data_IF_648061632850
#
_entry.id   IF_648061632850
#
_cell.length_a   1.000
_cell.length_b   1.000
_cell.length_c   1.000
_cell.angle_alpha   90.00
_cell.angle_beta   90.00
_cell.angle_gamma   90.00
#
_symmetry.space_group_name_H-M   'P 1'
#
loop_
_entity.id
_entity.type
_entity.pdbx_description
1 polymer ?
2 non-polymer ?
3 non-polymer ?
4 non-polymer ?
5 non-polymer ?
6 water ?
#
# COMPACT_ATOMS: atom_id res chain seq x y z
N UNK A 3 -14.24 4.52 -19.00
CA UNK A 3 -14.22 5.96 -18.74
C UNK A 3 -13.33 6.37 -17.56
N UNK A 4 -13.44 5.70 -16.40
CA UNK A 4 -12.54 6.08 -15.29
C UNK A 4 -11.08 5.82 -15.60
N UNK A 5 -10.75 4.68 -16.21
CA UNK A 5 -9.36 4.42 -16.59
C UNK A 5 -8.91 5.36 -17.70
N UNK A 6 -9.81 5.66 -18.64
CA UNK A 6 -9.44 6.55 -19.74
C UNK A 6 -9.20 7.97 -19.24
N UNK A 7 -10.04 8.46 -18.32
CA UNK A 7 -9.82 9.77 -17.73
C UNK A 7 -8.58 9.80 -16.85
N UNK A 8 -8.28 8.68 -16.18
CA UNK A 8 -7.12 8.64 -15.30
C UNK A 8 -5.81 8.74 -16.10
N UNK A 9 -5.79 8.15 -17.30
CA UNK A 9 -4.59 8.20 -18.12
C UNK A 9 -4.40 9.55 -18.79
N UNK A 10 -5.49 10.25 -19.11
CA UNK A 10 -5.35 11.58 -19.69
C UNK A 10 -4.77 12.57 -18.70
N UNK A 11 -5.20 12.48 -17.43
CA UNK A 11 -4.65 13.37 -16.41
C UNK A 11 -3.19 13.06 -16.15
N UNK A 12 -2.76 11.81 -16.38
CA UNK A 12 -1.34 11.49 -16.25
C UNK A 12 -0.50 12.32 -17.23
N UNK A 13 -0.91 12.35 -18.50
CA UNK A 13 -0.20 13.16 -19.48
C UNK A 13 -0.23 14.63 -19.10
N UNK A 14 -1.33 15.10 -18.51
CA UNK A 14 -1.40 16.48 -18.06
C UNK A 14 -0.45 16.72 -16.89
N UNK A 15 -0.41 15.81 -15.92
CA UNK A 15 0.49 15.96 -14.79
C UNK A 15 1.94 15.83 -15.25
N UNK A 16 2.22 14.86 -16.12
CA UNK A 16 3.59 14.68 -16.61
C UNK A 16 4.07 15.91 -17.37
N UNK A 17 3.22 16.47 -18.24
CA UNK A 17 3.64 17.61 -19.04
C UNK A 17 3.90 18.83 -18.18
N UNK A 18 3.11 19.02 -17.11
CA UNK A 18 3.38 20.14 -16.22
C UNK A 18 4.71 19.97 -15.50
N UNK A 19 4.92 18.80 -14.89
CA UNK A 19 6.15 18.56 -14.14
C UNK A 19 7.38 18.73 -15.02
N UNK A 20 7.35 18.18 -16.23
CA UNK A 20 8.52 18.23 -17.09
C UNK A 20 8.75 19.64 -17.64
N UNK A 21 7.68 20.32 -18.06
CA UNK A 21 7.84 21.70 -18.54
C UNK A 21 8.30 22.61 -17.41
N UNK A 22 7.83 22.36 -16.19
CA UNK A 22 8.28 23.16 -15.04
C UNK A 22 9.78 22.98 -14.83
N UNK A 23 10.28 21.75 -14.94
CA UNK A 23 11.71 21.52 -14.81
C UNK A 23 12.47 22.23 -15.93
N UNK A 24 11.91 22.25 -17.14
CA UNK A 24 12.57 22.91 -18.26
C UNK A 24 12.51 24.43 -18.13
N UNK A 25 11.38 24.97 -17.70
CA UNK A 25 11.18 26.41 -17.69
C UNK A 25 11.62 27.07 -16.40
N UNK A 26 11.49 26.40 -15.25
CA UNK A 26 11.82 27.00 -13.98
C UNK A 26 13.04 26.41 -13.29
N UNK A 27 13.45 25.19 -13.65
CA UNK A 27 14.58 24.53 -13.00
C UNK A 27 15.79 24.40 -13.91
N UNK A 28 15.74 25.02 -15.10
CA UNK A 28 16.91 25.13 -15.98
C UNK A 28 17.43 23.75 -16.40
N UNK A 29 16.53 22.83 -16.69
CA UNK A 29 16.91 21.47 -17.04
C UNK A 29 17.08 21.32 -18.54
N UNK A 30 18.15 20.63 -18.94
CA UNK A 30 18.46 20.41 -20.34
C UNK A 30 17.52 19.35 -20.92
N UNK A 31 17.30 19.37 -22.25
CA UNK A 31 16.41 18.37 -22.85
C UNK A 31 16.83 16.93 -22.62
N UNK A 32 18.12 16.64 -22.54
CA UNK A 32 18.56 15.27 -22.32
C UNK A 32 18.03 14.73 -20.99
N UNK A 33 18.14 15.53 -19.93
CA UNK A 33 17.66 15.09 -18.63
C UNK A 33 16.13 15.10 -18.56
N UNK A 34 15.47 15.95 -19.35
CA UNK A 34 14.01 15.95 -19.35
C UNK A 34 13.48 14.65 -19.94
N UNK A 35 14.00 14.25 -21.11
CA UNK A 35 13.58 12.99 -21.71
C UNK A 35 13.95 11.81 -20.82
N UNK A 36 15.11 11.91 -20.14
CA UNK A 36 15.49 10.86 -19.19
C UNK A 36 14.49 10.76 -18.06
N UNK A 37 13.95 11.89 -17.61
CA UNK A 37 12.96 11.87 -16.53
C UNK A 37 11.58 11.44 -17.03
N UNK A 38 11.25 11.75 -18.28
CA UNK A 38 10.00 11.25 -18.85
C UNK A 38 10.02 9.73 -18.92
N UNK A 39 11.13 9.15 -19.38
CA UNK A 39 11.23 7.70 -19.48
C UNK A 39 11.20 7.06 -18.09
N UNK A 40 11.91 7.64 -17.12
CA UNK A 40 11.92 7.07 -15.77
C UNK A 40 10.55 7.21 -15.11
N UNK A 41 9.85 8.31 -15.37
CA UNK A 41 8.51 8.46 -14.82
C UNK A 41 7.56 7.43 -15.42
N UNK A 42 7.63 7.23 -16.74
CA UNK A 42 6.79 6.22 -17.37
C UNK A 42 7.13 4.82 -16.89
N UNK A 43 8.41 4.55 -16.66
CA UNK A 43 8.82 3.21 -16.26
C UNK A 43 8.36 2.88 -14.85
N UNK A 44 8.49 3.82 -13.92
CA UNK A 44 8.19 3.55 -12.53
C UNK A 44 6.71 3.73 -12.19
N UNK A 45 6.02 4.65 -12.85
CA UNK A 45 4.65 4.98 -12.47
C UNK A 45 3.60 4.19 -13.26
N UNK A 46 3.91 3.81 -14.49
CA UNK A 46 2.96 3.12 -15.34
C UNK A 46 3.22 1.61 -15.33
N UNK A 47 2.20 0.85 -15.71
CA UNK A 47 2.28 -0.60 -15.80
C UNK A 47 1.55 -1.34 -14.72
N UNK A 48 1.22 -0.68 -13.61
CA UNK A 48 0.52 -1.32 -12.51
C UNK A 48 -0.96 -1.50 -12.80
N UNK A 49 -1.70 -1.79 -11.73
CA UNK A 49 -3.14 -1.96 -11.83
C UNK A 49 -3.93 -0.71 -11.47
N UNK A 50 -3.29 0.24 -10.77
CA UNK A 50 -3.89 1.52 -10.42
C UNK A 50 -5.12 1.35 -9.52
N UNK A 51 -5.18 0.26 -8.75
CA UNK A 51 -6.32 0.03 -7.87
C UNK A 51 -6.46 1.16 -6.84
N UNK A 52 -5.34 1.61 -6.29
CA UNK A 52 -5.39 2.64 -5.26
C UNK A 52 -5.52 4.05 -5.83
N UNK A 53 -5.23 4.24 -7.12
CA UNK A 53 -5.51 5.50 -7.77
C UNK A 53 -6.94 5.59 -8.27
N UNK A 54 -7.45 4.47 -8.80
CA UNK A 54 -8.83 4.43 -9.26
C UNK A 54 -9.83 4.46 -8.10
N UNK A 55 -9.42 4.00 -6.91
CA UNK A 55 -10.31 4.05 -5.76
C UNK A 55 -10.72 5.48 -5.43
N UNK A 56 -9.77 6.42 -5.55
CA UNK A 56 -10.08 7.83 -5.29
C UNK A 56 -11.16 8.32 -6.24
N UNK A 57 -11.09 7.91 -7.50
CA UNK A 57 -12.11 8.31 -8.47
C UNK A 57 -13.45 7.67 -8.13
N UNK A 58 -13.45 6.38 -7.77
CA UNK A 58 -14.70 5.71 -7.49
C UNK A 58 -15.39 6.28 -6.26
N UNK A 59 -14.61 6.65 -5.24
CA UNK A 59 -15.19 7.28 -4.06
C UNK A 59 -15.71 8.67 -4.39
N UNK A 60 -15.00 9.39 -5.27
CA UNK A 60 -15.43 10.75 -5.63
C UNK A 60 -16.72 10.71 -6.45
N UNK A 61 -16.81 9.79 -7.40
CA UNK A 61 -18.01 9.71 -8.23
C UNK A 61 -19.20 9.12 -7.47
N UNK A 62 -18.94 8.28 -6.47
CA UNK A 62 -20.04 7.75 -5.66
C UNK A 62 -20.60 8.79 -4.70
N UNK A 63 -19.86 9.86 -4.42
CA UNK A 63 -20.31 10.89 -3.50
C UNK A 63 -20.92 12.10 -4.18
N UNK A 64 -20.63 12.33 -5.46
CA UNK A 64 -21.33 13.37 -6.20
C UNK A 64 -22.70 12.90 -6.67
N UNK A 65 -22.94 11.59 -6.73
CA UNK A 65 -24.26 11.07 -7.07
C UNK A 65 -25.24 11.26 -5.92
N UNK A 66 -24.76 11.52 -4.71
CA UNK A 66 -25.64 11.73 -3.56
C UNK A 66 -24.84 12.57 -2.55
N UNK A 67 -24.94 13.89 -2.68
CA UNK A 67 -24.23 14.81 -1.79
C UNK A 67 -24.81 14.77 -0.38
N UNK A 77 -22.67 20.43 -12.43
CA UNK A 77 -21.98 20.42 -13.70
C UNK A 77 -20.52 20.81 -13.60
N UNK A 78 -20.27 22.07 -13.22
CA UNK A 78 -18.90 22.56 -13.10
C UNK A 78 -18.17 21.89 -11.94
N UNK A 79 -18.87 21.67 -10.82
CA UNK A 79 -18.25 21.03 -9.67
C UNK A 79 -17.93 19.56 -9.93
N UNK A 80 -18.70 18.92 -10.83
CA UNK A 80 -18.41 17.53 -11.16
C UNK A 80 -17.07 17.39 -11.86
N UNK A 81 -16.83 18.21 -12.89
CA UNK A 81 -15.57 18.13 -13.63
C UNK A 81 -14.38 18.49 -12.74
N UNK A 82 -14.60 19.34 -11.74
CA UNK A 82 -13.50 19.74 -10.85
C UNK A 82 -13.17 18.63 -9.87
N UNK A 83 -14.19 18.03 -9.25
CA UNK A 83 -13.95 16.98 -8.26
C UNK A 83 -13.33 15.76 -8.92
N UNK A 84 -13.84 15.37 -10.10
CA UNK A 84 -13.27 14.21 -10.79
C UNK A 84 -11.85 14.46 -11.24
N UNK A 85 -11.54 15.69 -11.67
CA UNK A 85 -10.17 16.01 -12.05
C UNK A 85 -9.26 16.05 -10.83
N UNK A 86 -9.74 16.63 -9.72
CA UNK A 86 -8.97 16.63 -8.49
C UNK A 86 -8.73 15.22 -7.98
N UNK A 87 -9.73 14.34 -8.14
CA UNK A 87 -9.57 12.95 -7.70
C UNK A 87 -8.54 12.22 -8.56
N UNK A 88 -8.41 12.58 -9.83
CA UNK A 88 -7.38 11.98 -10.68
C UNK A 88 -5.99 12.42 -10.26
N UNK A 89 -5.81 13.71 -9.97
CA UNK A 89 -4.53 14.19 -9.48
C UNK A 89 -4.19 13.54 -8.14
N UNK A 90 -5.19 13.41 -7.27
CA UNK A 90 -5.00 12.71 -6.01
C UNK A 90 -4.67 11.25 -6.23
N UNK A 91 -5.34 10.60 -7.18
CA UNK A 91 -5.03 9.22 -7.49
C UNK A 91 -3.61 9.03 -7.97
N UNK A 92 -3.10 9.98 -8.74
CA UNK A 92 -1.73 9.86 -9.21
C UNK A 92 -0.72 10.15 -8.11
N UNK A 93 -1.08 10.97 -7.12
CA UNK A 93 -0.21 11.13 -5.96
C UNK A 93 0.02 9.80 -5.26
N UNK A 94 -1.00 8.94 -5.25
CA UNK A 94 -0.88 7.62 -4.64
C UNK A 94 -0.06 6.69 -5.53
N UNK A 95 -0.34 6.69 -6.84
CA UNK A 95 0.42 5.84 -7.75
C UNK A 95 1.88 6.27 -7.81
N UNK A 96 2.14 7.58 -7.86
CA UNK A 96 3.52 8.06 -7.81
C UNK A 96 4.20 7.65 -6.52
N UNK A 97 3.46 7.70 -5.40
CA UNK A 97 4.03 7.27 -4.13
C UNK A 97 4.36 5.78 -4.15
N UNK A 98 3.49 4.97 -4.75
CA UNK A 98 3.79 3.56 -4.90
C UNK A 98 4.94 3.34 -5.86
N UNK A 99 5.04 4.16 -6.90
CA UNK A 99 6.19 4.10 -7.79
C UNK A 99 7.48 4.41 -7.05
N UNK A 100 7.40 5.32 -6.06
CA UNK A 100 8.57 5.66 -5.26
C UNK A 100 9.08 4.44 -4.50
N UNK A 101 8.20 3.78 -3.75
CA UNK A 101 8.61 2.63 -2.97
C UNK A 101 9.00 1.43 -3.83
N UNK A 102 8.50 1.36 -5.07
CA UNK A 102 8.96 0.31 -5.98
C UNK A 102 10.46 0.43 -6.23
N UNK A 103 10.96 1.65 -6.41
CA UNK A 103 12.40 1.83 -6.56
C UNK A 103 13.11 1.66 -5.22
N UNK A 104 12.46 2.07 -4.12
CA UNK A 104 13.05 1.87 -2.80
C UNK A 104 13.17 0.40 -2.44
N UNK A 105 12.23 -0.44 -2.89
CA UNK A 105 12.30 -1.87 -2.66
C UNK A 105 13.40 -2.54 -3.47
N UNK A 106 14.16 -1.79 -4.26
CA UNK A 106 15.28 -2.31 -5.03
C UNK A 106 16.62 -1.93 -4.43
N UNK A 107 16.69 -0.77 -3.76
CA UNK A 107 17.94 -0.34 -3.15
C UNK A 107 18.34 -1.27 -2.01
N UNK A 108 17.36 -1.83 -1.29
CA UNK A 108 17.67 -2.68 -0.14
C UNK A 108 18.22 -4.04 -0.56
N UNK A 109 17.77 -4.56 -1.71
CA UNK A 109 18.22 -5.87 -2.18
C UNK A 109 19.03 -5.77 -3.48
N UNK A 110 19.81 -4.71 -3.62
CA UNK A 110 20.78 -4.60 -4.71
C UNK A 110 22.23 -4.54 -4.23
N UNK A 111 22.47 -4.07 -3.01
CA UNK A 111 23.81 -4.00 -2.46
C UNK A 111 23.79 -4.11 -0.94
N UNK A 123 35.40 5.33 -6.67
CA UNK A 123 34.50 5.07 -7.78
C UNK A 123 33.04 5.01 -7.30
N UNK A 124 32.34 6.13 -7.40
CA UNK A 124 30.94 6.17 -6.96
C UNK A 124 30.04 5.46 -7.96
N UNK A 125 29.15 4.62 -7.45
CA UNK A 125 28.21 3.89 -8.30
C UNK A 125 27.13 4.85 -8.78
N UNK A 126 27.11 5.10 -10.09
CA UNK A 126 26.14 6.05 -10.64
C UNK A 126 24.74 5.46 -10.74
N UNK A 127 24.61 4.13 -10.81
CA UNK A 127 23.29 3.53 -10.87
C UNK A 127 22.58 3.62 -9.52
N UNK A 128 23.30 3.36 -8.43
CA UNK A 128 22.71 3.51 -7.10
C UNK A 128 22.40 4.97 -6.82
N UNK A 129 23.25 5.88 -7.31
CA UNK A 129 22.98 7.31 -7.14
C UNK A 129 21.75 7.72 -7.91
N UNK A 130 21.59 7.22 -9.15
CA UNK A 130 20.40 7.55 -9.92
C UNK A 130 19.15 6.91 -9.35
N UNK A 131 19.29 5.72 -8.74
CA UNK A 131 18.13 5.07 -8.13
C UNK A 131 17.65 5.83 -6.90
N UNK A 132 18.57 6.28 -6.06
CA UNK A 132 18.18 7.09 -4.90
C UNK A 132 17.58 8.41 -5.36
N UNK A 133 18.13 8.99 -6.42
CA UNK A 133 17.61 10.25 -6.93
C UNK A 133 16.21 10.07 -7.52
N UNK A 134 15.99 8.97 -8.25
CA UNK A 134 14.65 8.69 -8.77
C UNK A 134 13.63 8.60 -7.64
N UNK A 135 14.01 7.96 -6.54
CA UNK A 135 13.09 7.85 -5.42
C UNK A 135 12.77 9.19 -4.81
N UNK A 136 13.75 10.08 -4.74
CA UNK A 136 13.50 11.42 -4.22
C UNK A 136 12.63 12.23 -5.17
N UNK A 137 12.85 12.09 -6.47
CA UNK A 137 12.05 12.83 -7.44
C UNK A 137 10.60 12.36 -7.45
N UNK A 138 10.38 11.04 -7.42
CA UNK A 138 9.02 10.52 -7.37
C UNK A 138 8.28 11.01 -6.13
N UNK A 139 8.99 11.12 -5.00
CA UNK A 139 8.37 11.63 -3.79
C UNK A 139 8.03 13.11 -3.93
N UNK A 140 8.96 13.90 -4.47
CA UNK A 140 8.72 15.33 -4.61
C UNK A 140 7.63 15.63 -5.64
N UNK A 141 7.49 14.78 -6.65
CA UNK A 141 6.47 15.01 -7.67
C UNK A 141 5.07 14.95 -7.09
N UNK A 142 4.86 14.14 -6.04
CA UNK A 142 3.56 14.10 -5.39
C UNK A 142 3.22 15.46 -4.77
N UNK A 143 4.21 16.11 -4.17
CA UNK A 143 3.99 17.43 -3.59
C UNK A 143 3.82 18.49 -4.66
N UNK A 144 4.62 18.42 -5.73
CA UNK A 144 4.56 19.45 -6.76
C UNK A 144 3.24 19.43 -7.51
N UNK A 145 2.71 18.23 -7.82
CA UNK A 145 1.44 18.17 -8.52
C UNK A 145 0.29 18.59 -7.61
N UNK A 146 0.42 18.39 -6.30
CA UNK A 146 -0.61 18.83 -5.37
C UNK A 146 -0.58 20.34 -5.18
N UNK A 147 0.62 20.91 -5.02
CA UNK A 147 0.73 22.36 -4.83
C UNK A 147 0.36 23.14 -6.07
N UNK A 148 0.32 22.49 -7.24
CA UNK A 148 -0.04 23.18 -8.48
C UNK A 148 -1.54 23.06 -8.76
N UNK A 149 -2.04 21.85 -8.89
CA UNK A 149 -3.44 21.65 -9.26
C UNK A 149 -4.40 21.99 -8.13
N UNK A 150 -3.92 22.03 -6.89
CA UNK A 150 -4.76 22.36 -5.73
C UNK A 150 -4.32 23.67 -5.07
N UNK A 151 -3.69 24.56 -5.84
CA UNK A 151 -3.17 25.79 -5.27
C UNK A 151 -4.28 26.66 -4.69
N UNK A 152 -5.47 26.63 -5.30
CA UNK A 152 -6.59 27.44 -4.85
C UNK A 152 -7.67 26.62 -4.14
N UNK A 153 -7.40 25.35 -3.85
CA UNK A 153 -8.37 24.53 -3.15
C UNK A 153 -8.27 24.76 -1.64
N UNK A 154 -9.40 24.84 -0.94
CA UNK A 154 -9.35 25.06 0.52
C UNK A 154 -8.79 23.88 1.29
N UNK A 155 -8.71 22.70 0.68
CA UNK A 155 -8.24 21.50 1.36
C UNK A 155 -6.76 21.22 1.13
N UNK A 156 -6.04 22.15 0.48
CA UNK A 156 -4.65 21.89 0.16
C UNK A 156 -3.81 21.65 1.41
N UNK A 157 -4.00 22.48 2.45
CA UNK A 157 -3.23 22.31 3.68
C UNK A 157 -3.59 21.00 4.37
N UNK A 158 -4.88 20.65 4.41
CA UNK A 158 -5.28 19.40 5.05
C UNK A 158 -4.79 18.20 4.25
N UNK A 159 -4.78 18.32 2.92
CA UNK A 159 -4.31 17.20 2.09
C UNK A 159 -2.81 16.96 2.29
N UNK A 160 -2.02 18.03 2.36
CA UNK A 160 -0.59 17.87 2.58
C UNK A 160 -0.30 17.31 3.96
N UNK A 161 -1.13 17.64 4.96
CA UNK A 161 -0.91 17.14 6.31
C UNK A 161 -1.19 15.64 6.40
N UNK A 162 -2.31 15.20 5.81
CA UNK A 162 -2.65 13.79 5.83
C UNK A 162 -1.65 12.96 5.03
N UNK A 163 -1.03 13.56 4.01
CA UNK A 163 -0.01 12.84 3.25
C UNK A 163 1.29 12.73 4.04
N UNK A 164 1.57 13.70 4.91
CA UNK A 164 2.75 13.56 5.76
C UNK A 164 2.53 12.51 6.83
N UNK A 165 1.29 12.34 7.29
CA UNK A 165 1.02 11.36 8.34
C UNK A 165 1.09 9.93 7.81
N UNK A 166 0.72 9.71 6.54
CA UNK A 166 0.81 8.37 5.99
C UNK A 166 2.27 7.99 5.73
N UNK A 167 3.12 8.99 5.46
CA UNK A 167 4.56 8.71 5.35
C UNK A 167 5.14 8.33 6.70
N UNK A 168 4.76 9.06 7.75
CA UNK A 168 5.21 8.72 9.09
C UNK A 168 4.71 7.33 9.48
N UNK A 169 3.43 7.05 9.19
CA UNK A 169 2.86 5.74 9.51
C UNK A 169 3.60 4.63 8.79
N UNK A 170 3.90 4.81 7.51
CA UNK A 170 4.63 3.80 6.76
C UNK A 170 6.05 3.61 7.30
N UNK A 171 6.74 4.71 7.60
CA UNK A 171 8.09 4.59 8.14
C UNK A 171 8.09 3.90 9.50
N UNK A 172 7.09 4.21 10.34
CA UNK A 172 6.96 3.52 11.62
C UNK A 172 6.63 2.04 11.40
N UNK A 173 5.77 1.75 10.41
CA UNK A 173 5.44 0.36 10.11
C UNK A 173 6.62 -0.44 9.62
N UNK A 174 7.56 0.21 8.92
CA UNK A 174 8.76 -0.48 8.47
C UNK A 174 9.69 -0.80 9.64
N UNK A 175 9.80 0.11 10.61
CA UNK A 175 10.60 -0.16 11.79
C UNK A 175 10.05 -1.36 12.56
N UNK A 176 8.71 -1.47 12.64
CA UNK A 176 8.12 -2.63 13.29
C UNK A 176 8.38 -3.90 12.49
N UNK A 177 8.32 -3.81 11.16
CA UNK A 177 8.46 -5.00 10.33
C UNK A 177 9.91 -5.47 10.27
N UNK A 178 10.86 -4.54 10.20
CA UNK A 178 12.26 -4.90 10.02
C UNK A 178 12.85 -5.45 11.32
N UNK A 179 12.47 -4.89 12.47
CA UNK A 179 13.04 -5.26 13.75
C UNK A 179 12.14 -6.21 14.53
N UNK A 180 11.36 -7.04 13.83
CA UNK A 180 10.44 -7.95 14.52
C UNK A 180 11.12 -9.19 15.06
N UNK A 181 12.40 -9.41 14.75
CA UNK A 181 13.11 -10.59 15.22
C UNK A 181 14.37 -10.24 16.00
N UNK A 182 14.62 -8.97 16.28
CA UNK A 182 15.80 -8.52 17.00
C UNK A 182 15.38 -7.76 18.25
N UNK A 183 16.34 -7.05 18.85
CA UNK A 183 16.08 -6.15 19.98
C UNK A 183 16.71 -4.80 19.63
N UNK A 184 15.86 -3.82 19.31
CA UNK A 184 16.32 -2.50 18.91
C UNK A 184 17.09 -1.82 20.04
N UNK A 185 18.38 -1.59 19.83
CA UNK A 185 19.23 -0.96 20.83
C UNK A 185 18.95 0.54 20.93
N UNK A 198 14.97 -14.02 18.07
CA UNK A 198 14.01 -13.48 19.04
C UNK A 198 12.59 -13.56 18.49
N UNK A 199 11.76 -14.40 19.11
CA UNK A 199 10.39 -14.60 18.68
C UNK A 199 9.37 -14.09 19.70
N UNK A 200 9.78 -13.19 20.59
CA UNK A 200 8.85 -12.66 21.59
C UNK A 200 7.77 -11.81 20.93
N UNK A 201 8.12 -11.03 19.91
CA UNK A 201 7.17 -10.18 19.21
C UNK A 201 6.38 -10.92 18.15
N UNK A 202 6.58 -12.23 18.01
CA UNK A 202 5.83 -13.04 17.05
C UNK A 202 4.48 -13.42 17.66
N UNK A 203 3.60 -12.42 17.71
CA UNK A 203 2.25 -12.57 18.24
C UNK A 203 1.25 -12.06 17.21
N UNK A 204 -0.03 -12.36 17.45
CA UNK A 204 -1.08 -11.94 16.54
C UNK A 204 -1.39 -10.46 16.67
N UNK A 205 -1.29 -9.91 17.89
CA UNK A 205 -1.54 -8.48 18.07
C UNK A 205 -0.42 -7.64 17.46
N UNK A 206 0.82 -8.10 17.58
CA UNK A 206 1.93 -7.39 16.95
C UNK A 206 1.88 -7.52 15.44
N UNK A 207 1.44 -8.67 14.93
CA UNK A 207 1.22 -8.81 13.51
C UNK A 207 0.22 -7.78 13.00
N UNK A 208 -0.88 -7.59 13.75
CA UNK A 208 -1.85 -6.57 13.38
C UNK A 208 -1.24 -5.18 13.45
N UNK A 209 -0.35 -4.93 14.42
CA UNK A 209 0.31 -3.64 14.50
C UNK A 209 1.16 -3.38 13.26
N UNK A 210 1.89 -4.41 12.80
CA UNK A 210 2.69 -4.25 11.58
C UNK A 210 1.79 -4.00 10.38
N UNK A 211 0.75 -4.83 10.23
CA UNK A 211 -0.17 -4.68 9.10
C UNK A 211 -0.83 -3.31 9.15
N UNK A 212 -1.17 -2.84 10.35
CA UNK A 212 -1.86 -1.55 10.48
C UNK A 212 -1.04 -0.41 9.90
N UNK A 213 0.23 -0.29 10.31
CA UNK A 213 1.04 0.85 9.94
C UNK A 213 1.79 0.66 8.63
N UNK A 214 2.04 -0.57 8.22
CA UNK A 214 2.80 -0.83 6.99
C UNK A 214 1.92 -1.00 5.76
N UNK A 215 0.70 -1.53 5.93
CA UNK A 215 -0.14 -1.85 4.79
C UNK A 215 -1.54 -1.25 4.92
N UNK A 216 -2.22 -1.53 6.04
CA UNK A 216 -3.63 -1.17 6.18
C UNK A 216 -3.84 0.33 6.00
N UNK A 217 -3.18 1.13 6.84
CA UNK A 217 -3.31 2.59 6.73
C UNK A 217 -2.79 3.12 5.41
N UNK A 218 -1.89 2.40 4.75
CA UNK A 218 -1.27 2.85 3.51
C UNK A 218 -2.06 2.39 2.28
N UNK A 219 -2.44 1.11 2.24
CA UNK A 219 -3.05 0.56 1.04
C UNK A 219 -4.53 0.93 0.90
N UNK A 220 -5.26 1.02 2.01
CA UNK A 220 -6.71 1.14 1.95
C UNK A 220 -7.26 2.43 2.52
N UNK A 221 -6.71 2.94 3.62
CA UNK A 221 -7.26 4.17 4.20
C UNK A 221 -6.90 5.38 3.35
N UNK A 222 -5.69 5.41 2.79
CA UNK A 222 -5.24 6.58 2.05
C UNK A 222 -6.10 6.87 0.82
N UNK A 223 -6.44 5.91 -0.04
CA UNK A 223 -7.29 6.26 -1.19
C UNK A 223 -8.71 6.65 -0.80
N UNK A 224 -9.26 6.02 0.24
CA UNK A 224 -10.63 6.34 0.65
C UNK A 224 -10.72 7.76 1.21
N UNK A 225 -9.77 8.13 2.07
CA UNK A 225 -9.83 9.44 2.72
C UNK A 225 -9.69 10.56 1.70
N UNK A 226 -8.78 10.38 0.73
CA UNK A 226 -8.59 11.41 -0.28
C UNK A 226 -9.79 11.51 -1.22
N UNK A 227 -10.50 10.41 -1.44
CA UNK A 227 -11.76 10.48 -2.14
C UNK A 227 -12.78 11.31 -1.40
N UNK A 228 -12.76 11.27 -0.06
CA UNK A 228 -13.66 12.10 0.73
C UNK A 228 -13.24 13.57 0.71
N UNK A 229 -11.94 13.84 0.62
CA UNK A 229 -11.45 15.21 0.64
C UNK A 229 -11.90 15.96 -0.61
N UNK A 230 -11.63 15.40 -1.79
CA UNK A 230 -12.01 16.06 -3.03
C UNK A 230 -13.53 16.13 -3.18
N UNK A 231 -14.26 15.27 -2.48
CA UNK A 231 -15.71 15.31 -2.49
C UNK A 231 -16.31 16.19 -1.40
N UNK A 232 -15.45 16.84 -0.60
CA UNK A 232 -15.88 17.76 0.46
C UNK A 232 -16.74 17.08 1.51
N UNK A 233 -16.69 15.76 1.60
CA UNK A 233 -17.54 14.97 2.50
C UNK A 233 -16.71 14.27 3.57
N UNK A 234 -15.63 14.91 4.03
CA UNK A 234 -14.83 14.31 5.08
C UNK A 234 -15.55 14.24 6.42
N UNK A 235 -16.14 15.33 6.94
CA UNK A 235 -16.81 15.23 8.25
C UNK A 235 -18.12 14.46 8.20
N UNK A 236 -18.60 14.07 7.03
CA UNK A 236 -19.86 13.35 6.91
C UNK A 236 -19.72 11.85 7.14
N UNK A 237 -18.52 11.36 7.39
CA UNK A 237 -18.29 9.93 7.59
C UNK A 237 -17.67 9.71 8.96
N UNK A 238 -17.82 8.48 9.46
CA UNK A 238 -17.23 8.07 10.72
C UNK A 238 -15.82 7.57 10.44
N UNK A 239 -14.82 8.37 10.83
CA UNK A 239 -13.42 7.98 10.61
C UNK A 239 -13.07 6.72 11.38
N UNK A 240 -13.66 6.53 12.57
CA UNK A 240 -13.37 5.34 13.34
C UNK A 240 -13.84 4.08 12.64
N UNK A 241 -15.05 4.11 12.07
CA UNK A 241 -15.52 2.98 11.29
C UNK A 241 -14.70 2.84 10.01
N UNK A 242 -14.28 3.96 9.42
CA UNK A 242 -13.49 3.90 8.20
C UNK A 242 -12.10 3.33 8.47
N UNK A 243 -11.45 3.78 9.55
CA UNK A 243 -10.13 3.24 9.89
C UNK A 243 -10.22 1.77 10.24
N UNK A 244 -11.30 1.36 10.91
CA UNK A 244 -11.47 -0.04 11.26
C UNK A 244 -11.68 -0.91 10.03
N UNK A 245 -12.37 -0.39 9.01
CA UNK A 245 -12.51 -1.14 7.76
C UNK A 245 -11.15 -1.35 7.10
N UNK A 246 -10.30 -0.33 7.12
CA UNK A 246 -8.96 -0.48 6.54
C UNK A 246 -8.14 -1.50 7.30
N UNK A 247 -8.33 -1.61 8.63
CA UNK A 247 -7.64 -2.63 9.40
C UNK A 247 -7.96 -4.02 8.89
N UNK A 248 -9.25 -4.36 8.81
CA UNK A 248 -9.66 -5.71 8.44
C UNK A 248 -9.31 -6.01 7.00
N UNK A 249 -9.50 -5.04 6.10
CA UNK A 249 -9.18 -5.27 4.69
C UNK A 249 -7.68 -5.43 4.50
N UNK A 250 -6.88 -4.60 5.17
CA UNK A 250 -5.44 -4.78 5.13
C UNK A 250 -5.00 -6.07 5.79
N UNK A 251 -5.68 -6.48 6.86
CA UNK A 251 -5.37 -7.75 7.50
C UNK A 251 -5.75 -8.93 6.60
N UNK A 252 -6.91 -8.86 5.95
CA UNK A 252 -7.31 -9.92 5.03
C UNK A 252 -6.31 -10.06 3.88
N UNK A 253 -5.87 -8.93 3.33
CA UNK A 253 -4.96 -8.96 2.19
C UNK A 253 -3.58 -9.44 2.60
N UNK A 254 -3.11 -9.04 3.78
CA UNK A 254 -1.75 -9.42 4.19
C UNK A 254 -1.67 -10.90 4.53
N UNK A 255 -2.71 -11.45 5.15
CA UNK A 255 -2.73 -12.88 5.44
C UNK A 255 -2.67 -13.68 4.14
N UNK A 256 -3.41 -13.23 3.12
CA UNK A 256 -3.38 -13.89 1.83
C UNK A 256 -2.00 -13.77 1.18
N UNK A 257 -1.38 -12.60 1.30
CA UNK A 257 -0.03 -12.42 0.75
C UNK A 257 0.97 -13.32 1.45
N UNK A 258 0.88 -13.42 2.78
CA UNK A 258 1.82 -14.24 3.54
C UNK A 258 1.74 -15.70 3.12
N UNK A 259 0.53 -16.20 2.84
CA UNK A 259 0.38 -17.59 2.44
C UNK A 259 0.89 -17.80 1.01
N UNK A 260 0.58 -16.87 0.10
CA UNK A 260 1.05 -16.99 -1.27
C UNK A 260 2.55 -16.86 -1.36
N UNK A 261 3.14 -15.99 -0.51
CA UNK A 261 4.59 -15.84 -0.51
C UNK A 261 5.29 -17.15 -0.16
N UNK A 262 4.63 -18.01 0.60
CA UNK A 262 5.24 -19.27 1.05
C UNK A 262 4.99 -20.42 0.08
N UNK A 263 3.76 -20.58 -0.39
CA UNK A 263 3.37 -21.77 -1.15
C UNK A 263 3.21 -21.55 -2.64
N UNK A 264 2.81 -20.36 -3.08
CA UNK A 264 2.61 -20.14 -4.50
C UNK A 264 3.96 -20.12 -5.21
N UNK A 265 4.14 -20.91 -6.27
CA UNK A 265 5.43 -20.97 -6.96
C UNK A 265 5.76 -19.63 -7.59
N UNK A 266 7.05 -19.39 -7.91
CA UNK A 266 7.45 -18.06 -8.39
C UNK A 266 6.77 -17.63 -9.67
N UNK A 267 6.58 -18.55 -10.63
CA UNK A 267 5.98 -18.17 -11.90
C UNK A 267 4.51 -17.80 -11.74
N UNK A 268 3.83 -18.37 -10.75
CA UNK A 268 2.43 -18.07 -10.51
C UNK A 268 2.24 -16.91 -9.53
N UNK A 269 3.21 -16.69 -8.64
CA UNK A 269 3.12 -15.60 -7.68
C UNK A 269 3.52 -14.26 -8.30
N UNK A 270 4.50 -14.27 -9.21
CA UNK A 270 5.03 -13.06 -9.79
C UNK A 270 6.37 -12.64 -9.21
N UNK A 271 6.80 -13.26 -8.11
CA UNK A 271 8.09 -12.97 -7.50
C UNK A 271 8.57 -14.23 -6.79
N UNK A 272 9.71 -14.11 -6.12
CA UNK A 272 10.28 -15.20 -5.32
C UNK A 272 9.95 -14.93 -3.87
N UNK A 273 9.15 -15.80 -3.26
CA UNK A 273 8.80 -15.63 -1.86
C UNK A 273 10.00 -15.84 -0.97
N UNK A 274 10.24 -14.89 -0.06
CA UNK A 274 11.42 -14.95 0.80
C UNK A 274 11.10 -14.60 2.25
N UNK A 275 9.86 -14.78 2.70
CA UNK A 275 9.50 -14.45 4.06
C UNK A 275 10.22 -15.35 5.06
N UNK A 276 10.40 -16.63 4.71
CA UNK A 276 11.06 -17.57 5.63
C UNK A 276 12.54 -17.24 5.76
N UNK A 277 13.21 -16.95 4.64
CA UNK A 277 14.63 -16.62 4.69
C UNK A 277 14.87 -15.31 5.44
N UNK A 278 14.02 -14.31 5.21
CA UNK A 278 14.15 -13.02 5.88
C UNK A 278 13.59 -13.03 7.30
N UNK A 279 13.05 -14.16 7.76
CA UNK A 279 12.52 -14.31 9.11
C UNK A 279 11.43 -13.27 9.40
N UNK A 280 10.51 -13.09 8.44
CA UNK A 280 9.44 -12.13 8.61
C UNK A 280 8.42 -12.62 9.63
N UNK A 281 7.83 -11.67 10.37
CA UNK A 281 6.73 -11.96 11.28
C UNK A 281 5.46 -12.08 10.46
N UNK A 282 5.30 -13.24 9.82
CA UNK A 282 4.18 -13.48 8.93
C UNK A 282 3.03 -14.13 9.69
N UNK A 283 1.87 -14.19 9.03
CA UNK A 283 0.70 -14.83 9.64
C UNK A 283 0.97 -16.32 9.88
N UNK A 284 1.69 -16.97 8.96
CA UNK A 284 2.00 -18.38 9.12
C UNK A 284 2.92 -18.62 10.31
N UNK A 285 3.83 -17.69 10.60
CA UNK A 285 4.77 -17.90 11.70
C UNK A 285 4.08 -17.79 13.05
N UNK A 286 3.25 -16.75 13.24
CA UNK A 286 2.64 -16.54 14.54
C UNK A 286 1.51 -17.54 14.79
N UNK A 287 0.87 -18.03 13.73
CA UNK A 287 -0.16 -19.05 13.89
C UNK A 287 0.45 -20.41 14.19
N UNK A 288 1.60 -20.72 13.58
CA UNK A 288 2.29 -21.97 13.87
C UNK A 288 2.77 -22.02 15.31
N UNK A 289 3.37 -20.92 15.79
CA UNK A 289 3.93 -20.91 17.14
C UNK A 289 2.87 -21.07 18.21
N UNK A 290 1.60 -20.90 17.88
CA UNK A 290 0.53 -21.03 18.86
C UNK A 290 0.02 -22.45 19.00
N UNK A 291 0.03 -23.24 17.92
CA UNK A 291 -0.52 -24.58 17.93
C UNK A 291 0.54 -25.67 17.75
N UNK A 292 1.80 -25.33 17.93
CA UNK A 292 2.89 -26.28 17.78
C UNK A 292 3.36 -26.79 19.15
N UNK A 293 3.94 -27.99 19.14
CA UNK A 293 4.52 -28.54 20.35
C UNK A 293 5.88 -27.92 20.62
N UNK A 294 6.42 -28.19 21.82
CA UNK A 294 7.72 -27.65 22.17
C UNK A 294 8.81 -28.14 21.21
N UNK A 295 8.73 -29.42 20.81
CA UNK A 295 9.71 -29.95 19.87
C UNK A 295 9.56 -29.32 18.50
N UNK A 296 8.33 -29.03 18.08
CA UNK A 296 8.12 -28.41 16.77
C UNK A 296 8.54 -26.95 16.77
N UNK A 297 8.37 -26.25 17.90
CA UNK A 297 8.84 -24.88 18.00
C UNK A 297 10.36 -24.84 17.99
N UNK A 298 11.00 -25.80 18.68
CA UNK A 298 12.46 -25.87 18.66
C UNK A 298 12.98 -26.17 17.26
N UNK A 299 12.29 -27.04 16.52
CA UNK A 299 12.68 -27.31 15.14
C UNK A 299 12.41 -26.10 14.25
N UNK A 300 11.33 -25.36 14.53
CA UNK A 300 11.05 -24.14 13.77
C UNK A 300 12.10 -23.08 14.03
N UNK A 301 12.45 -22.86 15.30
CA UNK A 301 13.43 -21.83 15.64
C UNK A 301 14.82 -22.18 15.10
N UNK A 302 15.11 -23.47 14.91
CA UNK A 302 16.41 -23.86 14.41
C UNK A 302 16.55 -23.68 12.90
N UNK A 303 15.44 -23.61 12.16
CA UNK A 303 15.48 -23.52 10.72
C UNK A 303 14.97 -22.20 10.17
N UNK A 304 14.23 -21.43 10.95
CA UNK A 304 13.64 -20.18 10.47
C UNK A 304 14.69 -19.09 10.37
N UNK A 305 14.68 -18.36 9.26
CA UNK A 305 15.59 -17.25 9.07
C UNK A 305 16.88 -17.58 8.35
N UNK A 306 16.94 -18.72 7.66
CA UNK A 306 18.13 -19.14 6.95
C UNK A 306 17.84 -19.27 5.46
N UNK A 307 18.88 -19.07 4.65
CA UNK A 307 18.78 -19.20 3.22
C UNK A 307 18.99 -20.60 2.68
N UNK A 308 19.22 -21.58 3.56
CA UNK A 308 19.42 -22.95 3.12
C UNK A 308 18.14 -23.51 2.49
N UNK A 309 18.32 -24.35 1.47
CA UNK A 309 17.17 -24.91 0.76
C UNK A 309 16.35 -25.83 1.65
N UNK A 310 17.02 -26.75 2.36
CA UNK A 310 16.31 -27.72 3.17
C UNK A 310 15.80 -27.13 4.48
N UNK A 311 16.44 -26.07 4.98
CA UNK A 311 15.91 -25.40 6.17
C UNK A 311 14.60 -24.69 5.85
N UNK A 312 14.52 -24.01 4.71
CA UNK A 312 13.27 -23.40 4.28
C UNK A 312 12.23 -24.47 3.99
N UNK A 313 12.64 -25.57 3.36
CA UNK A 313 11.72 -26.68 3.11
C UNK A 313 11.25 -27.31 4.42
N UNK A 314 12.10 -27.31 5.45
CA UNK A 314 11.67 -27.81 6.75
C UNK A 314 10.58 -26.92 7.35
N UNK A 315 10.69 -25.61 7.15
CA UNK A 315 9.68 -24.69 7.65
C UNK A 315 8.36 -24.88 6.90
N UNK A 316 8.42 -25.11 5.59
CA UNK A 316 7.22 -25.36 4.83
C UNK A 316 6.54 -26.66 5.27
N UNK A 317 7.34 -27.68 5.58
CA UNK A 317 6.77 -28.94 6.06
C UNK A 317 6.08 -28.75 7.41
N UNK A 318 6.69 -27.97 8.31
CA UNK A 318 6.07 -27.70 9.60
C UNK A 318 4.75 -26.96 9.45
N UNK A 319 4.70 -26.03 8.48
CA UNK A 319 3.45 -25.32 8.22
C UNK A 319 2.38 -26.27 7.69
N UNK A 320 2.77 -27.15 6.76
CA UNK A 320 1.81 -28.08 6.16
C UNK A 320 1.26 -29.04 7.20
N UNK A 321 2.14 -29.64 8.01
CA UNK A 321 1.71 -30.63 9.00
C UNK A 321 0.86 -30.04 10.10
N UNK A 322 0.91 -28.72 10.29
CA UNK A 322 0.12 -28.06 11.32
C UNK A 322 -1.28 -27.69 10.86
N UNK A 323 -1.67 -28.07 9.65
CA UNK A 323 -3.00 -27.77 9.10
C UNK A 323 -3.27 -26.26 9.14
N UNK A 324 -2.26 -25.47 8.75
CA UNK A 324 -2.43 -24.02 8.77
C UNK A 324 -3.37 -23.55 7.66
N UNK A 325 -3.35 -24.22 6.51
CA UNK A 325 -4.23 -23.83 5.40
C UNK A 325 -5.70 -24.11 5.70
N UNK A 326 -5.99 -24.88 6.74
CA UNK A 326 -7.37 -25.03 7.18
C UNK A 326 -7.77 -23.86 8.06
N UNK A 327 -6.84 -23.42 8.90
CA UNK A 327 -7.09 -22.23 9.71
C UNK A 327 -7.08 -20.96 8.86
N UNK A 328 -6.33 -20.97 7.76
CA UNK A 328 -6.30 -19.83 6.86
C UNK A 328 -7.68 -19.57 6.25
N UNK A 329 -8.40 -20.65 5.90
CA UNK A 329 -9.74 -20.48 5.34
C UNK A 329 -10.69 -19.93 6.40
N UNK A 330 -10.62 -20.46 7.62
CA UNK A 330 -11.51 -19.98 8.67
C UNK A 330 -11.15 -18.56 9.09
N UNK A 331 -9.86 -18.23 9.13
CA UNK A 331 -9.44 -16.90 9.53
C UNK A 331 -9.88 -15.85 8.50
N UNK A 332 -9.70 -16.14 7.22
CA UNK A 332 -10.10 -15.20 6.19
C UNK A 332 -11.61 -15.03 6.14
N UNK A 333 -12.36 -16.11 6.36
CA UNK A 333 -13.81 -16.01 6.36
C UNK A 333 -14.30 -15.20 7.55
N UNK A 334 -13.67 -15.37 8.72
CA UNK A 334 -14.08 -14.62 9.90
C UNK A 334 -13.79 -13.13 9.73
N UNK A 335 -12.64 -12.80 9.13
CA UNK A 335 -12.33 -11.39 8.86
C UNK A 335 -13.29 -10.82 7.83
N UNK A 336 -13.59 -11.59 6.78
CA UNK A 336 -14.52 -11.11 5.76
C UNK A 336 -15.91 -10.88 6.34
N UNK A 337 -16.32 -11.73 7.29
CA UNK A 337 -17.59 -11.51 7.97
C UNK A 337 -17.61 -10.17 8.70
N UNK A 338 -16.50 -9.82 9.36
CA UNK A 338 -16.42 -8.53 10.03
C UNK A 338 -16.42 -7.38 9.05
N UNK A 339 -15.93 -7.60 7.83
CA UNK A 339 -15.93 -6.54 6.82
C UNK A 339 -17.35 -6.30 6.31
N UNK A 340 -18.05 -7.37 5.91
CA UNK A 340 -19.39 -7.22 5.34
C UNK A 340 -20.34 -6.58 6.33
N UNK A 341 -20.14 -6.80 7.63
CA UNK A 341 -21.01 -6.23 8.65
C UNK A 341 -20.62 -4.81 9.03
N UNK A 342 -19.34 -4.46 8.91
CA UNK A 342 -18.91 -3.10 9.23
C UNK A 342 -19.28 -2.10 8.15
N UNK A 343 -19.42 -2.57 6.90
CA UNK A 343 -19.86 -1.68 5.83
C UNK A 343 -21.27 -1.18 6.09
N UNK A 344 -22.09 -1.98 6.78
CA UNK A 344 -23.47 -1.58 7.02
C UNK A 344 -23.58 -0.53 8.13
N UNK A 345 -22.68 -0.56 9.12
CA UNK A 345 -22.63 0.53 10.08
C UNK A 345 -22.31 1.85 9.41
N UNK A 346 -21.36 1.83 8.46
CA UNK A 346 -21.03 3.04 7.71
C UNK A 346 -22.14 3.40 6.74
N UNK A 347 -22.92 2.41 6.30
CA UNK A 347 -24.03 2.66 5.37
C UNK A 347 -25.10 3.55 6.00
N UNK A 348 -25.29 3.44 7.32
CA UNK A 348 -26.38 4.15 7.99
C UNK A 348 -26.21 5.66 7.92
N UNK A 349 -24.96 6.15 7.96
CA UNK A 349 -24.69 7.58 7.91
C UNK A 349 -24.14 8.06 6.58
N UNK A 350 -23.47 7.18 5.82
CA UNK A 350 -22.91 7.55 4.52
C UNK A 350 -23.22 6.42 3.54
N UNK A 351 -24.38 6.48 2.86
CA UNK A 351 -24.71 5.39 1.93
C UNK A 351 -23.84 5.35 0.70
N UNK A 352 -23.58 6.51 0.07
CA UNK A 352 -22.74 6.52 -1.11
C UNK A 352 -21.31 6.11 -0.83
N UNK A 353 -20.79 6.47 0.34
CA UNK A 353 -19.43 6.08 0.71
C UNK A 353 -19.31 4.58 0.85
N UNK A 354 -20.33 3.93 1.43
CA UNK A 354 -20.29 2.49 1.62
C UNK A 354 -20.27 1.73 0.31
N UNK A 355 -20.95 2.24 -0.72
CA UNK A 355 -20.97 1.56 -2.01
C UNK A 355 -19.58 1.49 -2.62
N UNK A 356 -18.80 2.57 -2.47
CA UNK A 356 -17.45 2.56 -3.03
C UNK A 356 -16.51 1.69 -2.20
N UNK A 357 -16.77 1.56 -0.90
CA UNK A 357 -15.95 0.68 -0.08
C UNK A 357 -16.25 -0.78 -0.39
N UNK A 358 -17.50 -1.10 -0.72
CA UNK A 358 -17.85 -2.45 -1.15
C UNK A 358 -17.13 -2.82 -2.43
N UNK A 359 -16.94 -1.85 -3.34
CA UNK A 359 -16.24 -2.12 -4.58
C UNK A 359 -14.75 -2.37 -4.34
N UNK A 360 -14.12 -1.56 -3.49
CA UNK A 360 -12.72 -1.78 -3.15
C UNK A 360 -12.53 -3.10 -2.42
N UNK A 361 -13.47 -3.44 -1.53
CA UNK A 361 -13.38 -4.70 -0.80
C UNK A 361 -13.52 -5.89 -1.75
N UNK A 362 -14.27 -5.74 -2.84
CA UNK A 362 -14.37 -6.81 -3.81
C UNK A 362 -13.05 -7.09 -4.51
N UNK A 363 -12.21 -6.06 -4.68
CA UNK A 363 -10.91 -6.25 -5.30
C UNK A 363 -9.98 -7.11 -4.46
N UNK A 364 -10.21 -7.18 -3.14
CA UNK A 364 -9.38 -8.01 -2.27
C UNK A 364 -10.12 -9.30 -1.92
X LIG B 1 -6.51 9.82 10.44
X LIG B 1 -1.59 6.45 7.48
X LIG B 1 -3.16 8.41 7.88
X LIG B 1 -2.74 7.38 7.04
X LIG B 1 -4.20 9.25 7.48
X LIG B 1 -4.84 9.06 6.25
X LIG B 1 -4.41 8.03 5.41
X LIG B 1 -3.37 7.19 5.81
X LIG B 1 -2.57 8.60 9.06
X LIG B 1 -6.16 9.93 9.03
X LIG B 1 -3.83 10.67 9.68
X LIG B 1 -4.97 11.75 7.78
X LIG B 1 -4.73 10.55 8.55
X LIG C 1 11.34 26.28 -6.92
X LIG C 1 10.68 25.02 -6.39
X LIG C 1 10.36 27.00 -7.82
X LIG C 1 11.69 27.18 -5.76
X LIG C 1 12.59 25.93 -7.69
X LIG D 1 -2.13 0.91 -6.73
X LIG E 1 4.32 -8.78 7.25
X LIG E 1 2.89 -8.37 7.55
X LIG E 1 4.96 -7.73 6.37
X LIG E 1 4.33 -10.11 6.55
X LIG E 1 5.09 -8.88 8.55
X LIG F 1 5.36 0.44 1.89
X LIG F 1 4.96 0.19 3.21
X LIG F 1 5.25 -0.91 1.13
X LIG F 1 3.94 -1.39 1.11
X LIG F 1 5.77 -0.60 -0.29
X LIG F 1 5.56 -1.75 -1.05
#
# INVERSE_FOLDING_TARGET
GPMPMQMFMQVYDEIQMFLLEELELKFDMDPNRVRYLRKMMDTTCLGGKYNRGLTVIDVAESLLSLSPNNNGEEDDGARRKRVLHDACVCGWMIEFLQAHYLVEDDIMDNSVTRRGKPCWYRHPDVTVQCAINDGLLLKSWTHMMAMHFFADRPFLQDLLCRFNRVDYTTAVGQLYDVTSMFDSNKLDPDVSQPTTTDFAEFTLSNYKRIVKYKTAYYTYLLPLVMGLIVSEALPTVDMGVTEELAMLMGEYFQVQDDVMDCFTPPERLGKVGTDIQDAKCSWLAVTFLAKASSAQVAEFKANYGSGDSEKVATVRRLYEEADLQGDYVAYEAAVAEQVKELIEKLRLCSPGFAASVETLWGKTYKRQK
PK4 C1 C11 C12 C10 C6 C7 C8 C9 F13 N2 O4 O5 S3
PO4 P O1 O2 O3 O4
NA NA
PO4 P O1 O2 O3 O4
GOL C1 O1 C2 O2 C3 O3
#
